data_IF_835565612388
#
_entry.id   IF_835565612388
#
_cell.length_a   1.000
_cell.length_b   1.000
_cell.length_c   1.000
_cell.angle_alpha   90.00
_cell.angle_beta   90.00
_cell.angle_gamma   90.00
#
_symmetry.space_group_name_H-M   'P 1'
#
loop_
_entity.id
_entity.type
_entity.pdbx_description
1 polymer ?
#
# COMPACT_ATOMS: atom_id res chain seq x y z
N UNK A 1 14.72 -1.29 6.27
CA UNK A 1 13.04 -1.94 5.42
C UNK A 1 13.29 -1.28 4.38
N UNK A 2 13.51 -2.69 3.47
CA UNK A 2 14.01 -3.01 2.47
C UNK A 2 12.30 -2.43 1.89
N UNK A 3 11.89 -1.94 0.60
CA UNK A 3 10.96 -1.62 0.21
C UNK A 3 10.69 -2.65 -0.87
N UNK A 4 9.66 -3.75 -0.92
CA UNK A 4 9.01 -4.95 -1.39
C UNK A 4 8.19 -4.43 -2.68
N UNK A 5 8.61 -4.98 -4.15
CA UNK A 5 7.58 -4.71 -5.33
C UNK A 5 6.31 -5.59 -5.16
N UNK A 6 5.25 -5.18 -5.56
CA UNK A 6 4.08 -5.91 -5.29
C UNK A 6 3.31 -5.41 -6.25
N UNK A 7 1.48 -5.46 -6.24
CA UNK A 7 0.71 -4.89 -6.48
C UNK A 7 -0.12 -4.42 -5.67
N UNK A 8 -1.46 -3.67 -5.61
CA UNK A 8 -2.14 -3.47 -4.49
C UNK A 8 -3.78 -3.01 -5.29
N UNK A 9 -4.63 -3.99 -5.13
CA UNK A 9 -6.13 -3.48 -5.91
C UNK A 9 -6.53 -2.90 -4.89
N UNK A 10 -7.39 -1.93 -5.21
CA UNK A 10 -8.16 -0.82 -4.93
C UNK A 10 -9.43 -1.31 -4.94
N UNK A 11 -10.69 -0.47 -4.03
CA UNK A 11 -11.63 -0.48 -3.84
C UNK A 11 -12.95 -0.61 -4.64
N UNK A 12 -12.59 -0.05 -5.93
CA UNK A 12 -13.07 -0.11 -7.26
C UNK A 12 -12.70 -0.93 -7.93
N UNK A 13 -12.00 -2.06 -7.64
CA UNK A 13 -11.23 -3.04 -8.05
C UNK A 13 -9.97 -2.95 -9.05
N UNK A 14 -9.93 -1.95 -9.07
CA UNK A 14 -8.25 -1.71 -10.03
C UNK A 14 -6.91 -2.39 -9.42
N UNK A 15 -6.00 -2.70 -9.91
CA UNK A 15 -5.09 -3.35 -9.49
C UNK A 15 -3.88 -2.44 -10.67
N UNK A 16 -2.95 -1.89 -9.35
CA UNK A 16 -1.61 -1.35 -10.14
C UNK A 16 -0.43 -1.52 -9.50
N UNK A 17 0.99 -1.80 -9.75
CA UNK A 17 2.06 -2.20 -9.42
C UNK A 17 2.44 -0.80 -8.34
N UNK A 18 2.78 -1.52 -7.45
CA UNK A 18 3.44 -0.67 -6.45
C UNK A 18 4.45 -1.27 -5.18
N UNK A 19 4.96 -0.40 -4.38
CA UNK A 19 6.43 -0.56 -3.71
C UNK A 19 5.70 -0.77 -2.07
N UNK A 20 5.99 -1.69 -1.41
CA UNK A 20 5.49 -1.68 -0.20
C UNK A 20 6.44 -1.51 0.67
N UNK A 21 6.16 -0.82 1.42
CA UNK A 21 7.64 -0.35 2.63
C UNK A 21 7.09 -1.94 3.93
N UNK A 22 7.21 -2.91 3.77
CA UNK A 22 6.60 -3.76 4.68
C UNK A 22 7.82 -4.15 6.23
N UNK A 23 7.06 -4.17 7.26
CA UNK A 23 7.98 -4.89 8.39
C UNK A 23 7.92 -6.04 8.89
N UNK A 24 8.78 -6.46 9.78
CA UNK A 24 9.37 -7.63 10.35
C UNK A 24 8.16 -8.43 10.54
N UNK A 25 6.60 -7.86 10.91
CA UNK A 25 6.13 -8.84 11.38
C UNK A 25 4.68 -8.75 10.54
N UNK A 26 4.99 -8.04 8.79
CA UNK A 26 4.26 -8.81 7.85
C UNK A 26 3.24 -7.07 7.94
N UNK A 27 3.65 -6.35 8.49
CA UNK A 27 2.49 -4.62 8.37
C UNK A 27 3.34 -3.73 7.88
N UNK A 28 2.75 -3.33 6.60
CA UNK A 28 2.86 -2.63 5.74
C UNK A 28 2.62 -1.34 6.13
N UNK A 29 3.81 -0.49 6.13
CA UNK A 29 4.13 1.07 6.65
C UNK A 29 3.52 2.05 5.68
N UNK A 30 4.29 1.84 4.21
CA UNK A 30 4.23 2.81 3.54
C UNK A 30 3.81 2.06 2.36
N UNK A 31 3.02 2.67 1.30
CA UNK A 31 3.06 1.79 0.28
C UNK A 31 3.19 2.85 -1.00
N UNK A 32 3.92 2.76 -2.14
CA UNK A 32 3.92 3.51 -3.76
C UNK A 32 3.44 2.95 -4.58
N UNK A 33 1.80 3.49 -5.28
CA UNK A 33 1.56 3.10 -5.93
C UNK A 33 2.14 3.94 -7.54
N UNK A 34 2.77 2.87 -8.33
CA UNK A 34 3.85 3.19 -9.76
C UNK A 34 2.41 3.39 -10.73
N UNK A 35 2.41 3.91 -11.34
CA UNK A 35 2.21 3.84 -12.48
C UNK A 35 3.28 4.79 -13.54
N UNK A 36 3.28 3.78 -15.40
CA UNK A 36 4.37 3.77 -15.90
C UNK A 36 5.84 3.66 -15.52
N UNK A 37 5.79 2.97 -14.48
CA UNK A 37 6.89 2.85 -14.05
C UNK A 37 7.56 3.73 -13.00
N UNK A 38 6.69 5.28 -12.67
CA UNK A 38 7.31 6.25 -11.77
C UNK A 38 6.41 6.30 -10.81
N UNK A 39 6.89 6.40 -9.49
CA UNK A 39 5.59 6.37 -8.37
C UNK A 39 4.80 7.52 -8.46
N UNK A 40 3.65 7.74 -8.41
CA UNK A 40 2.58 8.26 -9.08
C UNK A 40 1.54 8.78 -7.56
N UNK A 41 1.50 8.00 -6.41
CA UNK A 41 0.90 8.49 -5.54
C UNK A 41 2.28 7.34 -4.20
N UNK A 42 2.24 8.36 -3.11
CA UNK A 42 3.12 7.99 -1.67
C UNK A 42 1.75 7.85 -0.92
N UNK A 43 1.55 6.88 -0.12
CA UNK A 43 0.14 6.75 0.97
C UNK A 43 0.80 6.36 1.82
N UNK A 44 1.24 7.54 2.90
CA UNK A 44 1.68 7.16 4.29
C UNK A 44 0.25 6.46 4.71
N UNK A 45 0.33 5.29 5.35
CA UNK A 45 -1.11 4.71 6.05
C UNK A 45 -1.45 5.15 7.00
N UNK A 46 -0.94 5.62 8.13
CA UNK A 46 -1.31 6.69 8.87
C UNK A 46 -1.98 7.73 8.72
N UNK A 47 -1.31 8.45 7.85
CA UNK A 47 -1.99 9.68 7.14
C UNK A 47 -3.59 9.43 6.75
N UNK A 48 -3.13 8.44 6.00
CA UNK A 48 -4.65 7.81 5.10
C UNK A 48 -5.77 7.36 5.82
N UNK A 49 -5.20 6.74 7.12
CA UNK A 49 -6.14 6.02 8.16
C UNK A 49 -6.60 6.90 9.25
N UNK A 50 -6.23 7.96 9.01
CA UNK A 50 -6.63 9.27 10.01
C UNK A 50 -7.13 10.48 9.51
N UNK A 51 -7.33 10.37 8.23
CA UNK A 51 -8.39 10.79 7.18
C UNK A 51 -9.45 9.86 7.49
N UNK A 52 -9.84 9.20 7.23
CA UNK A 52 -10.82 8.11 7.04
C UNK A 52 -11.37 8.02 8.35
N UNK A 53 -10.62 8.17 9.46
CA UNK A 53 -11.13 8.21 10.57
C UNK A 53 -11.43 6.82 11.63
N UNK A 54 -10.01 5.66 11.08
CA UNK A 54 -10.59 4.06 10.89
C UNK A 54 -9.27 4.11 11.54
N UNK A 55 -9.42 2.40 11.99
CA UNK A 55 -7.95 2.55 12.57
C UNK A 55 -6.97 1.24 10.73
N UNK A 56 -5.89 2.27 11.13
CA UNK A 56 -4.96 0.84 10.25
C UNK A 56 -5.33 0.03 9.64
N UNK A 57 -5.59 -0.67 10.74
CA UNK A 57 -5.91 -2.49 10.12
C UNK A 57 -7.52 -2.03 9.49
N UNK A 58 -8.60 -1.17 9.85
CA UNK A 58 -9.54 -1.19 9.63
C UNK A 58 -9.75 -0.26 7.53
N UNK A 59 -8.51 -0.02 7.84
CA UNK A 59 -8.57 1.07 6.28
C UNK A 59 -7.58 0.21 5.36
N UNK A 60 -7.34 -0.69 5.72
CA UNK A 60 -6.56 -1.79 4.95
C UNK A 60 -7.58 -2.95 3.82
N UNK A 61 -8.87 -1.64 3.03
CA UNK A 61 -8.97 -2.83 1.76
C UNK A 61 -8.19 -3.18 0.82
N UNK A 62 -6.85 -2.70 0.84
CA UNK A 62 -6.21 -3.77 -0.56
C UNK A 62 -5.44 -4.63 0.07
N UNK A 63 -5.54 -5.79 -0.89
CA UNK A 63 -5.24 -6.85 -0.67
C UNK A 63 -4.13 -6.71 -1.59
N UNK A 64 -3.21 -7.27 -1.59
CA UNK A 64 -1.37 -6.78 -1.96
C UNK A 64 -1.07 -8.41 -1.76
N UNK A 65 -0.36 -7.86 -3.26
CA UNK A 65 0.01 -9.38 -3.81
C UNK A 65 2.40 -8.72 -3.43
N UNK A 66 3.34 -9.17 -3.02
CA UNK A 66 3.94 -8.96 -3.47
C UNK A 66 5.04 -9.86 -4.41
N UNK A 67 5.61 -9.31 -5.38
CA UNK A 67 6.42 -10.23 -6.41
C UNK A 67 7.60 -10.89 -5.45
N UNK A 68 7.59 -12.43 -5.12
CA UNK A 68 8.40 -13.16 -5.19
C UNK A 68 9.91 -12.79 -5.94
#
# INVERSE_FOLDING_TARGET
>A
MPWKKGKIKLDDGTVHPAELLVKEDGQVWNARILKDGKTFEEIDVNKFANKLNKSVEDVYPYTYELDE
#
